data_IF_089443216183
#
_entry.id   IF_089443216183
#
_cell.length_a   1.000
_cell.length_b   1.000
_cell.length_c   1.000
_cell.angle_alpha   90.00
_cell.angle_beta   90.00
_cell.angle_gamma   90.00
#
_symmetry.space_group_name_H-M   'P 1'
#
loop_
_entity.id
_entity.type
_entity.pdbx_description
1 polymer ?
#
# COMPACT_ATOMS: atom_id res chain seq x y z
N UNK A 1 19.58 13.11 -7.59
CA UNK A 1 18.56 13.15 -7.82
C UNK A 1 18.73 12.07 -9.31
N UNK A 2 19.36 12.04 -10.29
CA UNK A 2 19.09 11.86 -11.35
C UNK A 2 19.63 9.60 -11.84
N UNK A 3 20.57 8.82 -9.94
CA UNK A 3 20.36 7.79 -10.26
C UNK A 3 18.96 6.80 -9.36
N UNK A 4 18.56 8.07 -8.36
CA UNK A 4 17.14 7.47 -8.03
C UNK A 4 15.88 7.27 -8.89
N UNK A 5 15.93 8.47 -9.86
CA UNK A 5 15.19 8.15 -10.89
C UNK A 5 15.57 7.24 -11.88
N UNK A 6 16.58 6.74 -12.35
CA UNK A 6 16.93 5.70 -12.97
C UNK A 6 16.58 4.52 -12.53
N UNK A 7 17.16 4.62 -10.93
CA UNK A 7 16.81 3.15 -10.40
C UNK A 7 15.09 2.62 -10.62
N UNK A 8 14.33 3.80 -10.17
CA UNK A 8 12.70 3.52 -9.75
C UNK A 8 12.40 3.18 -11.48
N UNK A 9 12.57 3.84 -12.55
CA UNK A 9 12.44 3.13 -14.06
C UNK A 9 12.77 2.06 -14.78
N UNK A 10 14.65 1.63 -14.04
CA UNK A 10 15.13 0.26 -13.87
C UNK A 10 14.02 -0.94 -13.03
N UNK A 11 13.20 -0.45 -11.97
CA UNK A 11 12.38 -1.15 -10.93
C UNK A 11 11.07 -1.65 -11.85
N UNK A 12 10.52 -0.23 -12.56
CA UNK A 12 9.41 -0.15 -13.10
C UNK A 12 9.48 -1.27 -14.56
N UNK A 13 10.71 -1.07 -15.33
CA UNK A 13 11.04 -1.83 -16.45
C UNK A 13 11.62 -3.44 -16.21
N UNK A 14 11.51 -3.76 -14.80
CA UNK A 14 12.16 -5.07 -14.22
C UNK A 14 11.70 -6.20 -14.46
N UNK A 15 11.94 -7.38 -14.85
CA UNK A 15 10.91 -8.60 -14.65
C UNK A 15 10.40 -8.91 -12.70
N UNK A 16 10.93 -8.02 -12.04
CA UNK A 16 10.55 -7.82 -10.91
C UNK A 16 8.63 -7.31 -10.72
N UNK A 17 8.59 -6.57 -12.00
CA UNK A 17 7.32 -5.94 -11.47
C UNK A 17 6.15 -6.73 -12.63
N UNK A 18 6.75 -7.70 -13.83
CA UNK A 18 6.09 -8.03 -14.76
C UNK A 18 5.38 -9.48 -14.18
N UNK A 19 5.80 -9.96 -13.41
CA UNK A 19 5.31 -11.02 -12.40
C UNK A 19 5.19 -10.59 -10.75
N UNK A 20 3.84 -11.43 -10.20
CA UNK A 20 3.23 -11.23 -9.32
C UNK A 20 3.90 -12.23 -8.05
N UNK A 21 4.96 -13.11 -8.48
CA UNK A 21 5.81 -13.97 -7.72
C UNK A 21 6.97 -13.34 -6.60
N UNK A 22 7.71 -12.66 -7.56
CA UNK A 22 8.97 -12.12 -7.04
C UNK A 22 8.39 -11.21 -6.31
N UNK A 23 7.57 -10.29 -6.21
CA UNK A 23 6.75 -9.25 -4.90
C UNK A 23 6.36 -10.11 -4.15
N UNK A 24 5.91 -11.10 -4.21
CA UNK A 24 4.78 -12.29 -3.71
C UNK A 24 5.64 -12.71 -2.24
N UNK A 25 6.48 -13.72 -3.10
CA UNK A 25 8.08 -14.17 -2.25
C UNK A 25 8.99 -13.02 -1.40
N UNK A 26 9.10 -11.84 -1.89
CA UNK A 26 10.16 -9.84 -1.37
C UNK A 26 8.61 -10.63 0.05
N UNK A 27 7.36 -10.21 -0.34
CA UNK A 27 6.57 -9.45 1.18
C UNK A 27 6.63 -10.51 1.72
N UNK A 28 6.74 -12.10 1.55
CA UNK A 28 6.56 -13.07 2.35
C UNK A 28 7.98 -13.06 3.41
N UNK A 29 8.71 -13.34 2.42
CA UNK A 29 10.56 -13.22 3.26
C UNK A 29 10.59 -11.86 4.56
N UNK A 30 9.76 -10.91 3.89
CA UNK A 30 10.02 -9.78 4.93
C UNK A 30 9.07 -9.58 6.01
N UNK A 31 7.96 -10.92 5.74
CA UNK A 31 7.30 -10.64 7.11
C UNK A 31 7.64 -11.92 7.84
N UNK A 32 8.05 -13.22 7.58
CA UNK A 32 8.89 -13.75 8.31
C UNK A 32 10.06 -13.52 8.76
N UNK A 33 10.81 -12.44 8.62
CA UNK A 33 12.14 -11.32 9.08
C UNK A 33 10.98 -11.19 10.50
N UNK A 34 10.32 -10.19 10.07
CA UNK A 34 9.84 -9.55 10.84
C UNK A 34 8.86 -9.90 12.27
N UNK A 35 8.32 -11.25 11.85
CA UNK A 35 8.14 -12.72 12.60
C UNK A 35 9.27 -12.87 13.87
N UNK A 36 10.11 -12.86 13.06
CA UNK A 36 11.61 -13.65 13.86
C UNK A 36 12.20 -12.57 14.93
N UNK A 37 11.96 -11.07 14.71
CA UNK A 37 12.32 -10.11 15.57
C UNK A 37 11.13 -9.42 15.88
N UNK A 38 10.50 -9.88 16.57
CA UNK A 38 9.33 -10.22 17.58
C UNK A 38 8.31 -9.43 16.91
N UNK A 39 6.86 -9.90 17.94
CA UNK A 39 5.67 -9.38 17.51
C UNK A 39 5.40 -8.41 16.92
N UNK A 40 5.79 -7.53 17.81
CA UNK A 40 5.24 -6.03 17.73
C UNK A 40 6.21 -5.50 15.86
N UNK A 41 7.66 -5.72 16.08
CA UNK A 41 7.91 -5.90 14.36
C UNK A 41 6.83 -6.31 13.61
N UNK A 42 6.35 -7.53 13.81
CA UNK A 42 5.12 -7.70 12.68
C UNK A 42 4.07 -7.21 12.24
N UNK A 43 3.69 -6.71 13.27
CA UNK A 43 2.03 -6.01 13.70
C UNK A 43 2.84 -4.90 12.87
N UNK A 44 3.91 -4.33 13.22
CA UNK A 44 4.07 -2.76 12.64
C UNK A 44 4.22 -2.80 11.32
N UNK A 45 4.67 -3.98 10.62
CA UNK A 45 5.02 -4.19 9.60
C UNK A 45 3.71 -4.64 8.73
N UNK A 46 2.67 -5.57 9.08
CA UNK A 46 1.24 -5.25 9.06
C UNK A 46 0.57 -4.41 8.62
N UNK A 47 0.42 -3.51 9.68
CA UNK A 47 0.01 -2.35 10.06
C UNK A 47 0.44 -1.16 9.01
N UNK A 48 1.61 -1.08 8.34
CA UNK A 48 2.04 0.32 7.21
C UNK A 48 1.81 -0.59 6.24
N UNK A 49 1.88 -2.46 5.75
CA UNK A 49 1.61 -2.59 4.32
C UNK A 49 0.06 -2.33 4.51
N UNK A 50 -1.29 -2.84 5.17
CA UNK A 50 -2.11 -2.63 5.29
C UNK A 50 -2.59 -1.32 5.10
N UNK A 51 -1.96 -0.33 5.81
CA UNK A 51 -2.32 1.02 5.15
C UNK A 51 -2.05 1.66 4.23
N UNK A 52 -0.80 1.22 3.40
CA UNK A 52 -0.62 1.88 2.18
C UNK A 52 -1.57 0.71 1.53
N UNK A 53 -2.04 -0.63 1.43
CA UNK A 53 -2.78 -1.25 0.30
C UNK A 53 -4.03 -0.23 0.79
N UNK A 54 -4.82 -0.13 1.73
CA UNK A 54 -5.99 0.21 2.42
C UNK A 54 -6.46 1.64 1.53
N UNK A 55 -4.99 2.78 1.62
CA UNK A 55 -5.11 3.99 1.18
C UNK A 55 -5.16 3.66 -0.59
N UNK A 56 -4.17 3.25 -1.42
CA UNK A 56 -4.50 2.74 -2.74
C UNK A 56 -5.68 2.54 -3.04
N UNK A 57 -6.10 1.56 -2.34
CA UNK A 57 -7.52 1.20 -2.68
C UNK A 57 -8.64 2.36 -2.41
N UNK A 58 -8.64 3.28 -1.68
CA UNK A 58 -9.57 4.51 -1.27
C UNK A 58 -9.44 5.82 -2.33
N UNK A 59 -7.90 5.48 -2.69
CA UNK A 59 -7.63 6.06 -4.02
C UNK A 59 -8.41 5.21 -5.42
N UNK A 60 -8.50 3.91 -5.48
CA UNK A 60 -8.94 3.70 -6.69
C UNK A 60 -10.36 4.00 -6.70
N UNK A 61 -11.13 3.91 -5.32
CA UNK A 61 -12.34 4.60 -5.64
C UNK A 61 -13.13 5.99 -5.44
N UNK A 62 -11.94 6.79 -5.46
CA UNK A 62 -11.75 8.39 -6.24
C UNK A 62 -11.51 8.94 -4.89
N UNK A 63 -10.78 8.10 -3.79
CA UNK A 63 -10.59 9.26 -2.33
C UNK A 63 -11.27 9.85 -2.30
N UNK A 64 -12.65 9.71 -1.77
CA UNK A 64 -13.38 11.23 -1.45
C UNK A 64 -13.30 11.83 -0.50
N UNK A 65 -12.39 11.21 0.93
CA UNK A 65 -12.08 12.84 1.55
C UNK A 65 -11.53 13.42 0.62
N UNK A 66 -10.79 13.85 -0.19
CA UNK A 66 -9.78 14.59 -1.08
C UNK A 66 -10.15 14.97 -2.56
N UNK A 67 -11.61 14.17 -2.60
CA UNK A 67 -12.29 14.80 -3.82
C UNK A 67 -11.06 14.51 -5.29
N UNK A 68 -10.35 13.30 -5.43
CA UNK A 68 -9.76 13.06 -6.72
C UNK A 68 -10.30 12.84 -7.94
N UNK A 69 -11.52 12.42 -7.87
CA UNK A 69 -12.55 12.18 -9.00
C UNK A 69 -13.32 13.49 -9.16
N UNK A 70 -13.66 13.85 -10.53
CA UNK A 70 -14.69 15.01 -11.05
C UNK A 70 -16.30 14.41 -10.33
N UNK A 71 -16.85 15.27 -10.00
CA UNK A 71 -18.37 14.89 -9.51
C UNK A 71 -19.07 14.32 -10.62
N UNK A 72 -18.79 14.25 -11.69
CA UNK A 72 -19.26 13.47 -12.78
C UNK A 72 -19.12 12.30 -12.43
N UNK A 73 -18.31 11.20 -12.65
CA UNK A 73 -17.91 10.24 -12.38
C UNK A 73 -18.46 9.82 -10.34
N UNK A 74 -18.37 10.73 -9.96
CA UNK A 74 -18.82 10.37 -8.29
C UNK A 74 -20.70 9.84 -8.72
N UNK A 75 -21.69 10.51 -9.74
CA UNK A 75 -22.76 10.74 -9.65
C UNK A 75 -23.25 9.05 -10.55
N UNK A 76 -22.42 9.02 -11.39
CA UNK A 76 -22.22 7.34 -12.06
C UNK A 76 -22.39 5.96 -11.23
N UNK A 77 -20.89 6.33 -10.56
CA UNK A 77 -20.60 5.39 -9.03
C UNK A 77 -21.68 5.13 -7.94
N UNK A 78 -22.39 5.68 -7.81
CA UNK A 78 -23.45 5.87 -6.66
C UNK A 78 -22.73 5.95 -5.28
N UNK A 79 -23.82 5.82 -4.32
CA UNK A 79 -23.60 6.50 -2.81
C UNK A 79 -22.91 5.47 -2.27
N UNK A 80 -22.78 4.13 -2.45
CA UNK A 80 -22.15 2.84 -1.97
C UNK A 80 -20.52 3.33 -2.00
N UNK A 81 -20.50 3.32 -3.23
CA UNK A 81 -18.72 3.58 -3.32
C UNK A 81 -18.29 4.74 -2.83
N UNK A 82 -19.08 6.01 -2.43
CA UNK A 82 -18.27 6.65 -1.62
C UNK A 82 -18.12 6.57 0.21
N UNK A 83 -19.03 5.87 0.39
CA UNK A 83 -18.86 5.36 2.11
C UNK A 83 -17.97 4.37 1.78
N UNK A 84 -17.78 3.66 1.08
CA UNK A 84 -16.60 2.67 1.04
C UNK A 84 -15.57 3.41 0.55
N UNK A 85 -15.15 4.19 0.01
CA UNK A 85 -13.95 5.22 -0.39
C UNK A 85 -13.46 5.62 1.13
N UNK A 86 -14.31 6.38 2.18
CA UNK A 86 -14.48 6.87 3.54
C UNK A 86 -14.05 5.78 4.14
N UNK A 87 -14.50 4.29 4.38
CA UNK A 87 -14.46 3.60 5.31
C UNK A 87 -12.99 3.14 5.43
N UNK A 88 -12.78 2.92 4.33
CA UNK A 88 -11.46 1.64 3.44
C UNK A 88 -10.26 3.23 3.86
N UNK A 89 -10.59 4.34 3.62
CA UNK A 89 -9.43 5.51 4.36
C UNK A 89 -9.05 5.36 5.38
N UNK A 90 -10.06 5.54 6.61
CA UNK A 90 -10.25 5.83 7.66
C UNK A 90 -9.41 4.54 8.30
N UNK A 91 -9.72 3.23 7.88
CA UNK A 91 -9.05 1.93 8.34
C UNK A 91 -7.97 2.30 7.92
N UNK A 92 -7.26 2.89 6.98
CA UNK A 92 -6.07 2.98 6.30
C UNK A 92 -5.32 4.00 7.19
N UNK A 93 -6.01 4.98 7.99
CA UNK A 93 -5.84 5.61 8.90
C UNK A 93 -5.60 5.67 10.20
N UNK A 94 -6.92 4.25 10.40
CA UNK A 94 -6.06 3.97 11.66
C UNK A 94 -4.93 2.97 11.87
N UNK A 95 -4.68 2.35 10.53
CA UNK A 95 -3.59 1.25 10.83
C UNK A 95 -1.89 2.67 10.86
N UNK A 96 -2.53 3.22 9.98
CA UNK A 96 -0.86 4.46 10.27
C UNK A 96 -0.85 4.83 11.49
N UNK A 97 -1.83 5.49 11.95
CA UNK A 97 -1.86 6.22 13.70
C UNK A 97 -1.34 4.75 14.58
N UNK A 98 -2.16 3.55 14.73
CA UNK A 98 -1.63 2.49 15.58
C UNK A 98 -0.37 1.85 15.48
N UNK A 99 0.07 1.86 14.18
CA UNK A 99 1.35 1.59 13.91
C UNK A 99 2.76 2.44 14.71
N UNK A 100 2.57 4.01 14.60
CA UNK A 100 3.40 5.04 14.96
C UNK A 100 3.08 4.88 16.27
N UNK A 101 2.02 4.33 17.16
CA UNK A 101 2.28 4.61 18.04
C UNK A 101 2.57 3.04 18.86
N UNK A 102 2.75 1.88 18.27
CA UNK A 102 3.53 1.04 18.62
C UNK A 102 4.96 1.11 18.24
N UNK A 103 5.51 2.19 18.11
CA UNK A 103 7.34 2.39 17.65
C UNK A 103 7.59 2.53 19.20
N UNK A 104 8.08 1.51 19.73
CA UNK A 104 8.74 1.73 20.90
C UNK A 104 10.27 1.32 20.91
N UNK A 105 10.90 1.14 19.90
CA UNK A 105 12.62 0.72 19.57
C UNK A 105 12.90 1.19 17.92
N UNK A 106 14.33 1.95 18.09
CA UNK A 106 14.94 2.54 16.84
C UNK A 106 14.84 1.44 16.03
N UNK A 107 15.06 0.55 16.08
CA UNK A 107 14.52 -0.56 14.74
C UNK A 107 13.22 -1.48 14.05
N UNK A 108 11.82 -0.83 15.07
CA UNK A 108 10.60 -0.25 14.51
C UNK A 108 10.23 0.64 12.86
N UNK A 109 10.91 1.47 13.10
CA UNK A 109 11.00 2.45 11.88
C UNK A 109 11.30 1.61 10.47
N UNK A 110 11.99 0.63 10.54
CA UNK A 110 12.79 -0.20 9.80
C UNK A 110 11.47 -1.32 8.89
N UNK A 111 10.90 -2.08 9.82
CA UNK A 111 9.65 -2.46 9.80
C UNK A 111 8.77 -1.99 8.90
N UNK A 112 8.57 -1.10 9.66
CA UNK A 112 7.52 -0.11 9.43
C UNK A 112 7.18 0.62 7.64
N UNK A 113 8.89 0.84 7.68
CA UNK A 113 9.45 1.56 6.10
C UNK A 113 9.19 -0.17 5.09
N UNK A 114 9.94 -0.76 5.34
CA UNK A 114 9.39 -2.60 4.62
C UNK A 114 7.98 -2.58 4.44
N UNK A 115 7.40 -2.59 5.09
CA UNK A 115 5.66 -2.77 5.05
C UNK A 115 5.48 -1.90 4.27
N UNK A 116 5.24 -0.81 4.68
CA UNK A 116 4.68 0.45 3.77
C UNK A 116 5.59 -0.10 2.14
N UNK A 117 6.89 0.12 2.28
CA UNK A 117 7.39 -0.31 0.53
C UNK A 117 6.68 -1.69 0.05
N UNK A 118 6.82 -2.44 0.64
CA UNK A 118 6.07 -3.59 0.21
C UNK A 118 4.32 -3.78 -0.25
N UNK A 119 3.60 -3.05 0.28
CA UNK A 119 2.37 -2.47 0.00
C UNK A 119 2.33 -1.79 -1.23
N UNK A 120 3.32 -0.31 -1.38
CA UNK A 120 3.44 0.50 -2.34
C UNK A 120 4.25 -0.36 -3.74
N UNK A 121 5.18 -0.96 -3.65
CA UNK A 121 5.32 -2.06 -4.12
C UNK A 121 4.07 -2.94 -5.39
N UNK A 122 3.67 -3.19 -4.25
CA UNK A 122 2.29 -4.22 -4.51
C UNK A 122 1.11 -3.08 -5.46
N UNK A 123 0.90 -1.93 -5.40
CA UNK A 123 -0.23 -1.33 -5.59
C UNK A 123 0.64 -0.71 -7.41
N UNK A 124 1.88 -0.53 -6.75
CA UNK A 124 2.38 0.03 -8.51
C UNK A 124 2.70 -1.16 -9.04
N UNK A 125 2.69 -2.19 -8.67
CA UNK A 125 2.33 -3.58 -9.85
C UNK A 125 1.10 -3.34 -10.36
N UNK A 126 0.28 -3.64 -9.32
CA UNK A 126 -1.30 -4.09 -9.77
C UNK A 126 -1.55 -2.86 -10.40
N UNK A 127 -1.28 -1.30 -10.77
CA UNK A 127 -1.65 -0.17 -11.23
C UNK A 127 -0.72 -0.66 -12.84
N UNK A 128 0.04 -0.90 -13.15
CA UNK A 128 1.28 -1.11 -14.18
C UNK A 128 0.35 -2.39 -14.77
N UNK A 129 0.17 -3.48 -14.30
CA UNK A 129 -0.08 -4.68 -15.14
C UNK A 129 -1.62 -4.95 -14.52
N UNK A 130 -2.71 -3.68 -14.12
CA UNK A 130 -3.75 -4.56 -14.98
C UNK A 130 -4.52 -4.94 -13.62
N UNK A 131 -3.85 -5.19 -12.56
CA UNK A 131 -4.54 -6.41 -11.64
C UNK A 131 -5.27 -6.19 -10.67
N UNK A 132 -6.12 -5.26 -11.06
CA UNK A 132 -7.21 -4.57 -10.72
C UNK A 132 -8.12 -4.38 -11.50
N UNK A 133 -8.88 -5.79 -12.38
CA UNK A 133 -9.84 -5.42 -13.03
C UNK A 133 -11.13 -5.29 -12.79
N UNK A 134 -11.55 -4.82 -11.69
CA UNK A 134 -12.18 -3.32 -11.50
C UNK A 134 -12.05 -1.50 -11.57
N UNK A 135 -10.95 -1.68 -11.46
CA UNK A 135 -10.46 -0.11 -12.30
C UNK A 135 -10.35 -0.22 -13.75
N UNK A 136 -11.06 -0.15 -14.46
CA UNK A 136 -11.82 -0.17 -15.79
C UNK A 136 -13.56 0.36 -15.80
#
# INVERSE_FOLDING_TARGET
MNKILKLCDWLICSRLMRTPWPLAGLTLCMFIISMLCGWRSFVLMLLSFAGVVLFSYSASLGNVPFRLLPEVRYRAFGRHIIVWSWVVWALGYFCCVFSTLMMMSPAHPVFWLCGGGCGALLCLQRYLYGGFPWIR
#
